data_IF_359966244620
#
_entry.id   IF_359966244620
#
_cell.length_a   1.000
_cell.length_b   1.000
_cell.length_c   1.000
_cell.angle_alpha   90.00
_cell.angle_beta   90.00
_cell.angle_gamma   90.00
#
_symmetry.space_group_name_H-M   'P 1'
#
loop_
_entity.id
_entity.type
_entity.pdbx_description
1 polymer ?
#
# COMPACT_ATOMS: atom_id res chain seq x y z
N UNK A 1 -17.12 19.44 19.01
CA UNK A 1 -17.24 18.24 19.68
C UNK A 1 -16.48 17.23 19.06
N UNK A 2 -15.79 16.62 19.70
CA UNK A 2 -14.88 15.36 19.21
C UNK A 2 -15.73 14.55 19.82
N UNK A 3 -15.97 13.07 19.26
CA UNK A 3 -16.91 12.03 19.32
C UNK A 3 -15.66 11.00 20.23
N UNK A 4 -15.55 11.02 20.93
CA UNK A 4 -14.38 10.37 21.68
C UNK A 4 -15.84 8.67 21.61
N UNK A 5 -15.00 8.11 21.03
CA UNK A 5 -14.73 6.75 20.16
C UNK A 5 -14.35 5.39 21.64
N UNK A 6 -14.71 4.56 22.18
CA UNK A 6 -14.40 3.77 23.02
C UNK A 6 -12.91 3.02 22.55
N UNK A 7 -11.58 3.41 23.35
CA UNK A 7 -10.26 3.23 22.91
C UNK A 7 -10.08 1.85 23.41
N UNK A 8 -11.07 0.93 23.34
CA UNK A 8 -11.12 -0.35 23.88
C UNK A 8 -9.94 -1.23 22.15
N UNK A 9 -9.16 -2.14 22.70
CA UNK A 9 -8.69 -2.53 21.42
C UNK A 9 -10.00 -3.99 20.95
N UNK A 10 -10.49 -4.16 19.75
CA UNK A 10 -10.98 -5.15 19.42
C UNK A 10 -9.96 -5.85 18.36
N UNK A 11 -10.23 -7.19 19.06
CA UNK A 11 -9.98 -8.24 18.38
C UNK A 11 -10.64 -9.70 17.67
N UNK A 12 -10.74 -9.74 16.35
CA UNK A 12 -11.14 -10.35 15.50
C UNK A 12 -10.60 -11.54 14.86
N UNK A 13 -10.26 -12.24 15.31
CA UNK A 13 -9.44 -13.50 15.14
C UNK A 13 -10.03 -13.94 13.56
N UNK A 14 -11.11 -14.18 12.74
CA UNK A 14 -11.31 -14.37 12.24
C UNK A 14 -11.71 -13.84 10.92
N UNK A 15 -11.21 -12.71 10.81
CA UNK A 15 -11.74 -11.50 9.91
C UNK A 15 -11.04 -11.66 8.31
N UNK A 16 -11.31 -11.78 7.58
CA UNK A 16 -10.64 -12.15 6.27
C UNK A 16 -10.95 -10.54 5.66
N UNK A 17 -11.93 -10.02 5.57
CA UNK A 17 -12.32 -8.92 4.54
C UNK A 17 -13.01 -7.78 5.55
N UNK A 18 -12.28 -6.72 5.43
CA UNK A 18 -12.81 -5.42 6.23
C UNK A 18 -13.42 -3.93 4.90
N UNK A 19 -14.08 -3.67 4.90
CA UNK A 19 -14.48 -2.57 4.16
C UNK A 19 -14.88 -1.63 5.21
N UNK A 20 -14.07 -0.39 5.10
CA UNK A 20 -14.42 1.03 5.85
C UNK A 20 -14.57 2.21 4.61
N UNK A 21 -14.91 2.05 3.73
CA UNK A 21 -15.36 2.85 2.86
C UNK A 21 -16.04 3.65 3.11
N UNK A 22 -15.90 5.35 2.66
CA UNK A 22 -16.80 6.38 3.25
C UNK A 22 -17.22 5.90 4.44
N UNK A 23 -16.39 5.75 5.58
CA UNK A 23 -16.47 5.96 7.36
C UNK A 23 -16.19 7.16 7.30
N UNK A 24 -15.17 8.32 7.07
CA UNK A 24 -15.05 9.72 7.46
C UNK A 24 -13.55 9.44 8.39
N UNK A 25 -12.77 8.46 8.01
CA UNK A 25 -11.58 8.21 8.39
C UNK A 25 -10.34 9.16 7.73
N UNK A 26 -9.85 9.26 9.22
CA UNK A 26 -8.65 11.27 8.73
C UNK A 26 -7.31 10.24 9.50
N UNK A 27 -7.58 9.15 9.76
CA UNK A 27 -5.74 8.87 10.34
C UNK A 27 -6.09 6.97 10.31
N UNK A 28 -4.86 6.46 10.23
CA UNK A 28 -4.60 4.95 9.71
C UNK A 28 -4.64 4.87 11.29
N UNK A 29 -4.04 5.28 12.09
CA UNK A 29 -4.01 4.99 13.90
C UNK A 29 -4.56 4.43 14.29
N UNK A 30 -6.08 4.48 14.49
CA UNK A 30 -7.32 3.47 15.20
C UNK A 30 -6.81 1.86 14.61
N UNK A 31 -6.76 1.75 12.89
CA UNK A 31 -6.61 0.18 12.45
C UNK A 31 -5.31 -0.12 12.86
N UNK A 32 -3.68 0.74 12.88
CA UNK A 32 -2.84 -0.48 13.81
C UNK A 32 -2.92 -0.40 15.40
N UNK A 33 -3.57 0.55 16.10
CA UNK A 33 -3.82 0.21 17.48
C UNK A 33 -4.77 -0.31 18.06
N UNK A 34 -5.67 -0.28 17.30
CA UNK A 34 -7.19 -0.46 18.09
C UNK A 34 -7.99 -1.92 17.04
N UNK A 35 -7.37 -2.37 16.02
CA UNK A 35 -8.04 -3.47 15.72
C UNK A 35 -6.98 -4.52 15.08
N UNK A 36 -6.92 -5.58 15.76
CA UNK A 36 -5.75 -6.85 15.81
C UNK A 36 -6.86 -8.01 15.19
N UNK A 37 -6.85 -8.22 13.44
CA UNK A 37 -7.13 -9.03 12.79
C UNK A 37 -6.14 -9.95 12.14
N UNK A 38 -5.48 -11.11 12.45
CA UNK A 38 -4.00 -11.76 12.25
C UNK A 38 -4.16 -12.21 11.00
N UNK A 39 -5.71 -12.58 10.41
CA UNK A 39 -6.08 -13.44 9.15
C UNK A 39 -6.54 -12.50 8.06
N UNK A 40 -7.12 -11.28 8.39
CA UNK A 40 -7.32 -10.38 7.11
C UNK A 40 -6.45 -10.16 6.22
N UNK A 41 -7.13 -10.61 4.98
CA UNK A 41 -6.55 -10.54 3.62
C UNK A 41 -6.91 -9.77 2.22
N UNK A 42 -8.42 -8.59 3.21
CA UNK A 42 -8.64 -7.91 2.00
C UNK A 42 -9.32 -6.94 2.91
N UNK A 43 -8.44 -5.28 2.83
CA UNK A 43 -9.10 -4.16 3.59
C UNK A 43 -9.36 -3.15 2.34
N UNK A 44 -10.10 -2.22 2.57
CA UNK A 44 -11.05 -1.07 1.68
C UNK A 44 -11.15 0.02 2.77
N UNK A 45 -10.58 1.09 2.22
CA UNK A 45 -10.75 2.10 3.37
C UNK A 45 -10.37 3.15 2.43
N UNK A 46 -11.41 3.16 1.22
CA UNK A 46 -11.33 3.83 -0.21
C UNK A 46 -12.45 5.04 0.42
N UNK A 47 -12.47 6.13 -0.53
CA UNK A 47 -13.47 7.55 -0.04
C UNK A 47 -13.33 8.17 1.29
N UNK A 48 -12.16 8.13 1.47
CA UNK A 48 -12.03 8.53 3.31
C UNK A 48 -10.92 9.57 3.33
N UNK A 49 -10.66 10.45 4.22
CA UNK A 49 -9.96 11.63 4.68
C UNK A 49 -8.47 11.34 4.82
N UNK A 50 -7.50 9.97 4.55
CA UNK A 50 -6.85 9.28 5.70
C UNK A 50 -5.72 10.36 5.06
N UNK A 51 -4.97 10.78 5.67
CA UNK A 51 -3.65 11.79 5.27
C UNK A 51 -2.32 10.93 6.05
N UNK A 52 -1.15 11.59 5.20
CA UNK A 52 0.36 11.41 5.39
C UNK A 52 0.67 10.13 4.56
N UNK A 53 2.01 9.17 5.25
CA UNK A 53 2.63 8.25 4.29
C UNK A 53 1.74 7.28 4.89
N UNK A 54 1.46 6.29 3.36
CA UNK A 54 1.24 5.05 3.68
C UNK A 54 1.23 4.11 4.56
N UNK A 55 0.84 3.24 5.62
CA UNK A 55 1.74 2.61 6.85
C UNK A 55 1.66 1.36 6.63
N UNK A 56 2.87 0.68 7.24
CA UNK A 56 2.88 -0.69 6.74
C UNK A 56 2.14 -1.66 7.54
N UNK A 57 1.09 -1.50 6.51
CA UNK A 57 -0.02 -2.38 7.47
C UNK A 57 0.27 -3.62 7.94
N UNK A 58 1.41 -4.22 7.28
CA UNK A 58 1.20 -6.07 6.98
C UNK A 58 2.12 -6.13 8.69
N UNK A 59 2.82 -5.44 9.23
CA UNK A 59 3.22 -5.88 10.61
C UNK A 59 1.97 -5.51 11.69
N UNK A 60 0.78 -5.17 11.09
CA UNK A 60 -0.29 -5.36 11.96
C UNK A 60 -1.62 -6.28 11.35
N UNK A 61 -1.24 -6.66 10.09
CA UNK A 61 -2.09 -7.69 9.61
C UNK A 61 -1.36 -8.40 8.26
N UNK A 62 -0.67 -9.37 8.97
CA UNK A 62 0.46 -10.18 8.44
C UNK A 62 -0.10 -11.40 6.88
N UNK A 63 -1.54 -10.80 6.81
CA UNK A 63 -1.88 -12.25 6.05
C UNK A 63 -2.66 -11.06 5.04
N UNK A 64 -2.59 -9.88 5.14
CA UNK A 64 -3.32 -8.79 3.97
C UNK A 64 -2.78 -9.02 2.59
N UNK A 65 -3.46 -9.16 1.75
CA UNK A 65 -3.20 -9.26 0.04
C UNK A 65 -3.20 -8.08 -0.66
N UNK A 66 -4.48 -7.79 -0.40
CA UNK A 66 -5.63 -6.97 -1.23
C UNK A 66 -5.81 -5.52 -0.22
N UNK A 67 -5.38 -4.28 -0.69
CA UNK A 67 -5.28 -2.67 -0.21
C UNK A 67 -5.82 -2.17 -0.89
N UNK A 68 -7.31 -1.31 -0.67
CA UNK A 68 -7.79 -0.30 -1.58
C UNK A 68 -7.96 1.09 -0.52
N UNK A 69 -7.13 2.12 -1.17
CA UNK A 69 -7.18 3.29 -0.55
C UNK A 69 -7.15 4.36 -1.36
N UNK A 70 -7.96 4.30 -2.75
CA UNK A 70 -8.29 5.17 -3.53
C UNK A 70 -9.77 6.39 -2.66
N UNK A 71 -9.22 7.48 -3.51
CA UNK A 71 -10.06 8.51 -2.92
C UNK A 71 -9.75 9.00 -1.60
N UNK A 72 -8.33 9.49 -1.49
CA UNK A 72 -7.57 9.96 -0.43
C UNK A 72 -6.94 10.82 0.31
N UNK A 73 -5.74 11.60 1.31
CA UNK A 73 -5.21 12.75 0.71
C UNK A 73 -3.36 11.75 1.16
N UNK A 74 -3.66 10.57 1.02
CA UNK A 74 -2.05 10.16 1.32
C UNK A 74 -1.13 10.47 0.00
N UNK A 75 -0.19 10.59 0.72
CA UNK A 75 1.12 12.01 0.22
C UNK A 75 2.52 11.37 -0.47
N UNK A 76 2.45 10.12 0.16
CA UNK A 76 3.65 9.39 0.01
C UNK A 76 3.76 7.86 0.18
N UNK A 77 4.26 6.69 -0.24
CA UNK A 77 4.88 5.34 0.18
C UNK A 77 5.96 5.00 0.18
N UNK A 78 6.58 4.23 1.23
CA UNK A 78 7.52 3.48 0.42
C UNK A 78 7.58 2.34 0.11
N UNK A 79 8.63 1.50 -0.35
CA UNK A 79 8.66 -0.51 -0.31
C UNK A 79 7.94 -1.02 0.87
N UNK A 80 8.16 -1.02 1.95
CA UNK A 80 7.67 -1.86 3.08
C UNK A 80 6.25 -1.17 3.35
N UNK A 81 5.57 -0.46 2.99
CA UNK A 81 4.08 0.07 3.00
C UNK A 81 3.40 -1.16 2.45
N UNK A 82 4.12 -1.68 1.36
CA UNK A 82 3.32 -2.32 0.13
C UNK A 82 3.99 -3.80 0.03
N UNK A 83 4.98 -3.99 0.42
CA UNK A 83 5.83 -5.30 0.37
C UNK A 83 5.01 -6.92 0.44
N UNK A 84 4.80 -7.53 -0.63
CA UNK A 84 4.08 -8.54 -0.17
C UNK A 84 2.65 -7.98 0.19
N UNK A 85 1.90 -7.46 -0.84
CA UNK A 85 0.53 -7.11 -1.18
C UNK A 85 0.30 -7.74 -2.69
N UNK A 86 -0.42 -8.29 -2.84
CA UNK A 86 -0.74 -8.35 -4.46
C UNK A 86 -1.52 -7.61 -5.36
N UNK A 87 -2.47 -6.62 -4.40
CA UNK A 87 -3.16 -5.85 -5.32
C UNK A 87 -3.25 -4.52 -4.04
N UNK A 88 -2.98 -3.47 -4.85
CA UNK A 88 -2.60 -1.91 -4.25
C UNK A 88 -3.54 -0.95 -4.82
N UNK A 89 -4.66 -0.42 -4.63
CA UNK A 89 -5.47 0.90 -5.27
C UNK A 89 -4.68 1.90 -4.30
N UNK A 90 -4.11 2.72 -4.22
CA UNK A 90 -4.01 3.74 -4.49
C UNK A 90 -4.40 5.57 -4.83
N UNK A 91 -5.34 5.22 -6.31
CA UNK A 91 -5.23 6.25 -6.81
C UNK A 91 -6.25 7.48 -6.48
N UNK A 92 -6.25 8.39 -7.19
CA UNK A 92 -6.70 10.08 -6.23
C UNK A 92 -6.48 10.11 -5.08
N UNK A 93 -5.45 9.97 -4.53
CA UNK A 93 -4.73 10.82 -3.70
C UNK A 93 -3.46 11.84 -4.01
N UNK A 94 -2.41 12.33 -3.22
CA UNK A 94 -1.80 13.40 -3.63
C UNK A 94 -0.32 12.84 -3.24
N UNK A 95 -0.15 11.68 -3.78
CA UNK A 95 1.25 10.83 -3.76
C UNK A 95 2.05 12.10 -4.64
N UNK A 96 3.23 12.34 -4.58
CA UNK A 96 3.92 13.18 -5.45
C UNK A 96 5.35 12.87 -5.91
N UNK A 97 5.86 11.43 -5.82
CA UNK A 97 6.53 10.31 -5.90
C UNK A 97 6.76 8.90 -5.93
N UNK A 98 7.08 8.23 -6.46
CA UNK A 98 6.87 6.83 -6.78
C UNK A 98 8.43 6.50 -6.54
N UNK A 99 8.82 5.75 -5.46
CA UNK A 99 10.03 4.95 -5.01
C UNK A 99 10.64 4.40 -6.16
N UNK A 100 11.77 4.34 -6.25
CA UNK A 100 12.09 2.68 -7.60
C UNK A 100 12.24 1.83 -7.34
N UNK A 101 12.28 1.80 -5.98
CA UNK A 101 12.41 0.33 -5.34
C UNK A 101 11.05 -0.69 -5.60
N UNK A 102 10.09 0.03 -6.17
CA UNK A 102 8.68 -0.80 -6.02
C UNK A 102 8.84 -1.25 -7.28
N UNK A 103 9.92 -1.36 -8.04
CA UNK A 103 9.67 -2.12 -9.10
C UNK A 103 9.80 -3.57 -8.90
N UNK A 104 10.67 -3.67 -7.59
CA UNK A 104 11.26 -5.31 -7.15
C UNK A 104 9.69 -6.10 -7.02
N UNK A 105 8.87 -5.14 -6.58
CA UNK A 105 7.73 -5.74 -6.07
C UNK A 105 6.57 -6.87 -7.52
N UNK A 106 7.09 -6.18 -8.66
CA UNK A 106 6.97 -7.00 -9.86
C UNK A 106 7.56 -8.10 -10.17
N UNK A 107 8.71 -8.72 -9.42
CA UNK A 107 9.99 -9.88 -9.76
C UNK A 107 9.64 -11.08 -8.50
N UNK A 108 9.19 -10.89 -7.68
CA UNK A 108 8.88 -11.86 -6.60
C UNK A 108 8.48 -13.02 -7.16
N UNK A 109 9.01 -14.35 -6.28
CA UNK A 109 8.63 -15.27 -6.73
C UNK A 109 6.97 -16.00 -6.24
N UNK A 110 7.07 -15.23 -4.91
CA UNK A 110 5.95 -15.64 -3.78
C UNK A 110 4.60 -15.09 -4.07
N UNK A 111 4.76 -14.52 -4.94
CA UNK A 111 3.01 -13.25 -5.75
C UNK A 111 3.71 -12.24 -5.21
N UNK A 112 4.09 -11.27 -6.03
CA UNK A 112 4.71 -9.92 -5.94
C UNK A 112 3.32 -9.05 -6.48
N UNK A 113 3.43 -8.30 -6.67
CA UNK A 113 2.39 -7.29 -6.61
C UNK A 113 1.82 -7.20 -8.25
N UNK A 114 0.55 -7.43 -8.30
CA UNK A 114 -0.07 -7.75 -9.91
C UNK A 114 -0.86 -6.89 -9.77
N UNK A 115 -1.23 -6.13 -9.04
CA UNK A 115 -1.94 -5.31 -9.50
C UNK A 115 -1.80 -3.58 -8.73
N UNK A 116 -1.49 -2.66 -9.45
CA UNK A 116 -1.04 -1.42 -8.74
C UNK A 116 -2.19 -0.28 -9.18
N UNK A 117 -2.57 0.59 -9.27
CA UNK A 117 -3.55 1.74 -9.47
C UNK A 117 -2.92 2.78 -8.55
N UNK A 118 -1.90 3.43 -9.11
CA UNK A 118 -1.77 4.81 -9.03
C UNK A 118 -2.11 6.06 -9.71
N UNK A 119 -3.33 5.90 -10.38
CA UNK A 119 -3.85 7.09 -10.88
C UNK A 119 -4.40 8.55 -10.65
N UNK A 120 -4.57 9.39 -11.10
CA UNK A 120 -4.92 10.77 -10.09
C UNK A 120 -4.27 11.76 -8.99
N UNK A 121 -3.04 10.77 -9.05
CA UNK A 121 -1.92 11.48 -7.99
C UNK A 121 -1.04 12.67 -8.54
N UNK A 122 -0.21 13.31 -7.93
CA UNK A 122 0.41 14.44 -8.01
C UNK A 122 1.71 14.60 -8.42
N UNK A 123 2.43 13.12 -8.87
CA UNK A 123 3.43 12.75 -9.18
C UNK A 123 3.22 13.05 -10.58
N UNK A 124 4.43 13.32 -11.44
CA UNK A 124 4.61 13.58 -12.78
C UNK A 124 5.36 12.78 -13.52
N UNK A 125 5.90 12.03 -12.68
CA UNK A 125 6.89 11.44 -13.36
C UNK A 125 6.82 9.60 -12.52
N UNK A 126 6.45 8.28 -12.48
CA UNK A 126 6.61 7.85 -14.19
C UNK A 126 5.52 9.38 -15.01
N UNK A 127 4.88 9.07 -16.07
CA UNK A 127 4.06 10.09 -16.97
C UNK A 127 2.79 9.11 -17.02
N UNK A 128 1.53 9.97 -17.01
CA UNK A 128 0.41 9.30 -16.93
C UNK A 128 0.20 8.37 -18.22
N UNK A 129 1.12 8.43 -19.12
CA UNK A 129 1.12 7.23 -20.10
C UNK A 129 1.84 6.22 -19.79
N UNK A 130 2.55 6.04 -18.78
CA UNK A 130 3.16 5.07 -18.20
C UNK A 130 2.08 4.15 -17.28
N UNK A 131 1.46 4.89 -16.79
CA UNK A 131 1.06 4.55 -15.38
C UNK A 131 -0.65 4.16 -16.06
N UNK A 132 -1.03 4.39 -17.47
CA UNK A 132 -2.13 3.81 -18.06
C UNK A 132 -1.98 3.18 -18.71
N UNK A 133 -0.76 2.46 -19.18
CA UNK A 133 -0.44 1.22 -19.34
C UNK A 133 -0.54 0.16 -18.52
N UNK A 134 -0.56 0.35 -17.48
CA UNK A 134 -1.15 -0.75 -16.70
C UNK A 134 -0.07 -1.06 -15.52
N UNK A 135 -0.04 -1.96 -14.80
CA UNK A 135 0.67 -2.32 -13.34
C UNK A 135 2.29 -2.56 -13.98
N UNK A 136 2.24 -3.59 -14.98
CA UNK A 136 3.43 -4.21 -15.31
C UNK A 136 4.39 -3.17 -16.02
N UNK A 137 3.64 -1.99 -17.09
CA UNK A 137 4.40 -1.67 -17.20
C UNK A 137 5.48 0.13 -16.32
N UNK A 138 4.23 -0.03 -14.97
CA UNK A 138 4.68 0.80 -13.82
C UNK A 138 5.91 0.48 -13.16
N UNK A 139 5.61 -0.75 -12.82
CA UNK A 139 6.87 -1.92 -12.20
C UNK A 139 8.09 -1.79 -12.91
N UNK A 140 8.15 -2.14 -14.30
CA UNK A 140 9.09 -1.73 -15.06
C UNK A 140 9.31 -1.13 -15.22
N UNK A 141 9.14 0.31 -15.65
CA UNK A 141 9.60 1.54 -15.49
C UNK A 141 10.07 1.74 -14.34
N UNK A 142 9.72 1.61 -12.99
CA UNK A 142 10.54 1.99 -11.82
C UNK A 142 11.87 1.37 -11.62
N UNK A 143 11.73 -0.27 -11.89
CA UNK A 143 12.79 -1.29 -11.80
C UNK A 143 13.85 -0.78 -12.50
N UNK A 144 13.57 -0.16 -14.35
CA UNK A 144 14.57 0.55 -14.84
C UNK A 144 14.95 1.98 -14.82
N UNK A 145 15.07 1.94 -13.16
CA UNK A 145 15.62 3.66 -12.78
C UNK A 145 16.30 3.16 -11.34
N UNK A 146 16.68 2.18 -10.82
CA UNK A 146 16.72 1.11 -9.90
C UNK A 146 18.88 0.89 -10.49
N UNK A 147 19.41 1.46 -9.32
CA UNK A 147 21.09 1.70 -9.67
C UNK A 147 21.68 -0.12 -9.46
N UNK A 148 22.49 0.21 -9.88
CA UNK A 148 22.97 -1.73 -10.25
C UNK A 148 23.16 -2.06 -8.44
N UNK A 149 23.66 -0.99 -7.83
CA UNK A 149 24.07 -1.40 -6.53
C UNK A 149 22.70 -1.66 -5.57
N UNK A 150 21.48 -1.06 -5.87
CA UNK A 150 20.06 -1.16 -5.39
C UNK A 150 19.43 -2.82 -5.80
N UNK A 151 20.38 -2.96 -6.60
CA UNK A 151 19.97 -4.08 -7.52
C UNK A 151 20.64 -5.45 -6.29
N UNK A 152 21.54 -5.43 -5.96
CA UNK A 152 22.82 -6.31 -5.54
C UNK A 152 22.41 -6.02 -4.25
N UNK A 153 22.06 -5.42 -3.18
CA UNK A 153 21.59 -5.55 -2.16
C UNK A 153 20.15 -6.37 -1.78
N UNK A 154 19.22 -6.08 -3.17
CA UNK A 154 17.76 -6.76 -3.05
C UNK A 154 18.24 -8.27 -3.44
N UNK A 155 18.81 -8.53 -4.26
CA UNK A 155 19.12 -9.88 -4.12
C UNK A 155 19.91 -10.67 -3.68
N UNK A 156 20.97 -9.92 -2.66
CA UNK A 156 21.49 -10.24 -1.69
C UNK A 156 20.59 -10.57 -0.31
N UNK A 157 19.69 -10.27 -0.10
CA UNK A 157 18.56 -9.94 1.16
C UNK A 157 17.58 -10.98 0.79
N UNK A 158 17.37 -11.80 -0.72
CA UNK A 158 16.63 -12.55 -1.14
C UNK A 158 17.14 -13.86 -1.02
N UNK A 159 18.83 -14.21 -0.79
CA UNK A 159 19.40 -15.32 -0.41
C UNK A 159 19.37 -15.54 0.96
N UNK A 160 19.23 -14.79 1.67
CA UNK A 160 19.57 -14.99 3.11
C UNK A 160 18.21 -14.98 3.96
N UNK A 161 16.81 -14.80 3.27
CA UNK A 161 15.65 -15.25 3.99
C UNK A 161 15.64 -17.21 3.67
#
# INVERSE_FOLDING_TARGET
MARTYSTSPIALPHLQNLTLAATGLTSFEPLQSFLSAPFLMFLDVSNNRLRGALPTLRSTYPKLITFLASENQINSLSFEAVEGLQALDVSNNNIDFLPPRLGLLGVEESGGLRRLDVSGNSFRVPKWQIVAKGTEAVLDWLKNRLTPEELREWQGDTDNM
#
